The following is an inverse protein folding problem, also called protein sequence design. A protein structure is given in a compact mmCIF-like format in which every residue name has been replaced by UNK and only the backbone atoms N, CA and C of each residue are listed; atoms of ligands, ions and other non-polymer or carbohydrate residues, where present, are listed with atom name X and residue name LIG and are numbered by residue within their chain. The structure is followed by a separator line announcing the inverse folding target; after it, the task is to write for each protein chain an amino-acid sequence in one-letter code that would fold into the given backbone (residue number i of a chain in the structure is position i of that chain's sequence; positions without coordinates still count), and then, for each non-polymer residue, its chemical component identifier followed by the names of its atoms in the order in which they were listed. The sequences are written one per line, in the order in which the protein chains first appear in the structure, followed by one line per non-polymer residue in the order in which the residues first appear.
data_IF_510929393761
#
_entry.id   IF_510929393761
#
_cell.length_a   1.000
_cell.length_b   1.000
_cell.length_c   1.000
_cell.angle_alpha   90.00
_cell.angle_beta   90.00
_cell.angle_gamma   90.00
#
_symmetry.space_group_name_H-M   'P 1'
#
loop_
_entity.id
_entity.type
_entity.pdbx_description
1 polymer ?
#
# COMPACT_ATOMS: atom_id res chain seq x y z
N UNK A 1 -17.61 12.15 -6.30
CA UNK A 1 -17.50 11.35 -7.30
C UNK A 1 -17.31 10.14 -7.24
N UNK A 2 -18.00 9.35 -7.81
CA UNK A 2 -17.48 7.77 -7.82
C UNK A 2 -15.65 7.32 -7.62
N UNK A 3 -14.98 7.27 -6.58
CA UNK A 3 -13.71 6.54 -6.95
C UNK A 3 -13.36 5.42 -7.99
N UNK A 4 -12.46 5.73 -8.71
CA UNK A 4 -11.88 4.95 -10.13
C UNK A 4 -10.54 5.29 -10.58
N UNK A 5 -10.10 3.74 -11.10
CA UNK A 5 -8.64 4.97 -11.81
C UNK A 5 -9.42 5.07 -13.25
N UNK A 6 -7.78 5.93 -13.71
CA UNK A 6 -7.99 6.35 -15.05
C UNK A 6 -6.79 6.19 -15.55
N UNK A 7 -6.63 5.58 -16.86
CA UNK A 7 -6.22 4.86 -17.63
C UNK A 7 -5.45 3.21 -17.64
N UNK A 8 -3.93 3.39 -18.02
CA UNK A 8 -4.03 1.18 -18.03
C UNK A 8 -2.64 1.58 -17.71
N UNK A 9 -2.26 0.47 -17.24
CA UNK A 9 -0.71 0.43 -16.21
C UNK A 9 -0.11 -0.30 -17.66
N UNK A 10 0.44 0.50 -17.84
CA UNK A 10 1.91 -0.06 -19.16
C UNK A 10 3.37 0.60 -18.59
N UNK A 11 4.17 -0.72 -18.45
CA UNK A 11 5.19 -0.93 -18.00
C UNK A 11 6.43 -1.65 -18.88
N UNK A 12 7.55 -1.08 -18.85
CA UNK A 12 8.95 -1.87 -18.98
C UNK A 12 9.47 -2.19 -17.81
N UNK A 13 10.46 -3.19 -18.39
CA UNK A 13 11.11 -3.79 -16.65
C UNK A 13 12.65 -2.99 -17.36
N UNK A 14 13.44 -2.37 -16.12
CA UNK A 14 14.46 -1.45 -16.10
C UNK A 14 15.33 -2.85 -16.08
N UNK A 15 16.57 -2.62 -16.88
CA UNK A 15 17.77 -3.70 -16.69
C UNK A 15 18.85 -3.32 -15.90
N UNK A 16 18.78 -2.07 -15.15
CA UNK A 16 19.78 -1.86 -14.00
C UNK A 16 20.29 -3.02 -12.56
N UNK A 17 21.65 -2.84 -12.51
CA UNK A 17 22.14 -4.15 -11.52
C UNK A 17 21.48 -3.48 -10.01
N UNK A 18 20.16 -2.87 -9.73
CA UNK A 18 19.86 -2.02 -8.28
C UNK A 18 19.02 -2.89 -7.50
N UNK A 19 17.91 -3.52 -8.90
CA UNK A 19 16.82 -4.28 -8.56
C UNK A 19 15.79 -4.84 -9.90
N UNK A 20 16.00 -6.29 -9.56
CA UNK A 20 15.55 -7.01 -11.31
C UNK A 20 13.64 -6.35 -11.08
N UNK A 21 13.21 -5.88 -10.28
CA UNK A 21 11.74 -5.62 -9.69
C UNK A 21 11.53 -4.56 -10.30
N UNK A 22 12.32 -3.68 -10.49
CA UNK A 22 11.91 -2.41 -11.14
C UNK A 22 11.24 -2.22 -12.53
N UNK A 23 9.91 -1.13 -12.41
CA UNK A 23 9.67 -0.85 -14.28
C UNK A 23 9.44 0.16 -14.14
N UNK A 24 9.40 0.81 -15.44
CA UNK A 24 9.13 2.30 -15.33
C UNK A 24 7.34 2.50 -16.36
N UNK A 25 6.66 3.15 -15.71
CA UNK A 25 5.75 3.22 -16.42
C UNK A 25 5.83 4.29 -17.62
N UNK A 26 4.83 3.52 -18.82
CA UNK A 26 5.03 3.93 -20.10
C UNK A 26 4.23 5.07 -20.08
N UNK A 27 3.13 5.22 -19.65
CA UNK A 27 2.20 5.97 -19.56
C UNK A 27 1.10 6.46 -18.24
N UNK A 28 1.06 7.75 -18.37
CA UNK A 28 0.25 8.32 -16.98
C UNK A 28 -0.66 7.62 -16.83
N UNK A 29 -1.08 6.99 -15.27
CA UNK A 29 -1.85 6.32 -14.50
C UNK A 29 -2.39 7.03 -13.36
N UNK A 30 -3.74 6.71 -13.33
CA UNK A 30 -4.38 7.58 -11.92
C UNK A 30 -5.34 7.08 -10.90
N UNK A 31 -5.08 7.46 -9.66
CA UNK A 31 -6.66 6.78 -8.56
C UNK A 31 -7.42 7.82 -8.39
N UNK A 32 -8.20 8.26 -8.45
CA UNK A 32 -9.22 9.49 -7.86
C UNK A 32 -10.03 8.71 -6.97
N UNK A 33 -9.60 9.35 -5.93
CA UNK A 33 -10.56 9.00 -4.16
C UNK A 33 -12.15 9.42 -3.94
N UNK A 34 -12.37 8.91 -3.11
CA UNK A 34 -14.01 9.26 -3.23
C UNK A 34 -14.51 10.75 -2.70
N UNK A 35 -13.30 11.50 -2.15
CA UNK A 35 -13.22 12.82 -1.90
C UNK A 35 -12.76 13.67 -3.38
N UNK A 36 -12.73 12.78 -4.22
CA UNK A 36 -12.49 13.56 -5.39
C UNK A 36 -10.94 13.73 -5.66
N UNK A 37 -9.55 13.59 -4.86
CA UNK A 37 -8.08 13.98 -5.08
C UNK A 37 -7.79 13.05 -6.34
N UNK A 38 -6.72 13.08 -6.67
CA UNK A 38 -6.08 12.36 -7.90
C UNK A 38 -4.94 12.46 -7.46
N UNK A 39 -4.53 10.88 -7.31
CA UNK A 39 -3.15 10.02 -7.24
C UNK A 39 -2.62 9.70 -8.10
N UNK A 40 -1.67 10.63 -8.71
CA UNK A 40 -1.35 10.29 -10.14
C UNK A 40 0.01 9.95 -10.76
N UNK A 41 0.05 8.37 -11.21
CA UNK A 41 1.63 8.35 -11.24
C UNK A 41 1.91 8.22 -12.26
N UNK A 42 2.05 9.61 -12.86
CA UNK A 42 2.84 9.97 -14.05
C UNK A 42 4.26 8.89 -14.74
N UNK A 43 3.78 9.41 -16.30
CA UNK A 43 4.78 8.37 -16.97
C UNK A 43 6.88 8.80 -16.89
N UNK A 44 7.07 7.63 -16.63
CA UNK A 44 8.36 7.75 -16.61
C UNK A 44 8.56 7.57 -14.88
N UNK A 45 7.46 7.25 -13.76
CA UNK A 45 7.83 6.87 -12.87
C UNK A 45 8.27 5.52 -12.69
N UNK A 46 9.37 4.96 -11.78
CA UNK A 46 9.77 3.93 -11.13
C UNK A 46 8.71 3.21 -10.41
N UNK A 47 8.19 2.39 -10.61
CA UNK A 47 7.72 1.43 -9.41
C UNK A 47 8.53 0.06 -9.45
N UNK A 48 8.29 -0.68 -8.00
CA UNK A 48 9.02 -1.72 -7.64
C UNK A 48 8.63 -2.48 -6.65
N UNK A 49 7.08 -2.24 -6.38
CA UNK A 49 6.40 -2.70 -5.01
C UNK A 49 6.80 -2.70 -3.55
N UNK A 50 7.87 -2.64 -3.73
CA UNK A 50 8.83 -2.45 -2.15
C UNK A 50 7.70 -1.37 -1.32
N UNK A 51 7.20 -1.15 -1.75
CA UNK A 51 5.95 -0.07 -0.52
C UNK A 51 5.13 -1.59 0.98
N UNK A 52 5.14 -2.25 0.28
CA UNK A 52 4.47 -3.58 0.86
C UNK A 52 6.14 -4.10 1.26
N UNK A 53 6.33 -4.36 2.39
CA UNK A 53 7.68 -5.19 2.80
C UNK A 53 7.23 -6.93 2.54
N UNK A 54 8.69 -7.52 2.19
CA UNK A 54 9.16 -8.74 1.53
C UNK A 54 8.53 -9.79 2.23
N UNK A 55 8.22 -9.68 3.44
CA UNK A 55 7.91 -10.30 4.89
C UNK A 55 6.79 -10.93 4.73
N UNK A 56 5.68 -10.06 4.23
CA UNK A 56 4.62 -9.97 4.31
C UNK A 56 3.99 -10.87 2.97
N UNK A 57 4.71 -10.91 1.68
CA UNK A 57 4.55 -11.99 0.66
C UNK A 57 3.87 -12.75 0.78
N UNK A 58 4.69 -13.68 1.74
CA UNK A 58 3.99 -15.46 1.43
C UNK A 58 2.51 -15.23 2.47
N UNK A 59 1.92 -14.30 3.30
CA UNK A 59 0.87 -13.66 3.58
C UNK A 59 -0.23 -12.90 2.79
N UNK A 60 0.00 -12.01 1.76
CA UNK A 60 -1.10 -11.38 1.87
C UNK A 60 -1.02 -11.14 -0.21
N UNK A 61 0.63 -12.33 -0.51
CA UNK A 61 1.00 -11.73 -1.98
C UNK A 61 1.65 -10.67 -2.26
N UNK A 62 2.52 -11.41 -3.65
CA UNK A 62 3.87 -11.01 -3.56
C UNK A 62 3.32 -9.33 -4.44
N UNK A 63 3.94 -8.56 -4.58
CA UNK A 63 3.38 -6.99 -5.70
C UNK A 63 3.20 -7.57 -7.12
N UNK A 64 2.07 -6.40 -7.34
CA UNK A 64 1.72 -6.66 -9.02
C UNK A 64 1.06 -7.65 -9.66
N UNK A 65 0.38 -9.08 -8.39
CA UNK A 65 -0.57 -9.80 -8.35
C UNK A 65 -1.89 -9.33 -8.18
N UNK A 66 -2.62 -10.33 -8.90
CA UNK A 66 -4.33 -10.27 -8.17
C UNK A 66 -4.81 -8.94 -8.87
N UNK A 67 -5.89 -8.81 -7.77
CA UNK A 67 -6.41 -7.45 -8.52
C UNK A 67 -6.76 -6.19 -7.55
N UNK A 68 -4.94 -6.82 -6.59
CA UNK A 68 -4.48 -4.89 -5.90
C UNK A 68 -3.42 -4.10 -6.63
N UNK A 69 -2.91 -4.69 -7.69
CA UNK A 69 -1.93 -4.39 -8.65
C UNK A 69 -1.68 -2.84 -8.84
N UNK A 70 -3.37 -2.65 -9.20
CA UNK A 70 -3.78 -0.85 -9.60
C UNK A 70 -3.44 0.01 -8.52
N UNK A 71 -3.77 -0.45 -7.23
CA UNK A 71 -3.54 0.08 -5.86
C UNK A 71 -1.75 0.41 -6.40
N UNK A 72 -1.09 -0.99 -6.19
CA UNK A 72 0.37 -0.99 -6.08
C UNK A 72 1.00 0.42 -6.30
N UNK A 73 0.86 0.49 -8.17
CA UNK A 73 1.08 1.55 -8.92
C UNK A 73 1.06 2.90 -8.15
N UNK A 74 -0.22 3.32 -7.70
CA UNK A 74 -0.39 4.75 -7.12
C UNK A 74 0.02 4.44 -5.73
N UNK A 75 0.42 3.54 -5.04
CA UNK A 75 0.81 3.48 -3.72
C UNK A 75 2.03 3.67 -4.20
N UNK A 76 3.03 2.89 -4.46
CA UNK A 76 4.70 3.41 -4.66
C UNK A 76 4.85 4.73 -5.01
N UNK A 77 4.15 5.47 -6.06
CA UNK A 77 4.50 6.39 -6.53
C UNK A 77 4.07 7.82 -5.13
N UNK A 78 2.77 7.43 -4.91
CA UNK A 78 2.71 8.47 -3.76
C UNK A 78 3.72 8.26 -2.89
N UNK A 79 4.08 7.30 -2.20
CA UNK A 79 5.09 7.17 -1.07
C UNK A 79 6.67 7.51 -1.47
N UNK A 80 7.14 7.14 -2.69
CA UNK A 80 8.15 7.79 -3.47
C UNK A 80 8.10 9.56 -3.51
N UNK A 81 6.92 9.93 -3.70
CA UNK A 81 6.83 11.86 -4.20
C UNK A 81 6.09 12.20 -3.06
N UNK A 82 6.10 11.55 -1.82
CA UNK A 82 5.85 11.96 -0.61
C UNK A 82 4.55 12.99 -0.71
N UNK A 83 3.44 12.54 -1.64
CA UNK A 83 2.28 12.99 -2.09
C UNK A 83 1.67 13.91 -0.93
N UNK A 84 1.30 13.04 0.09
CA UNK A 84 0.47 13.74 1.60
C UNK A 84 1.73 12.99 2.78
N UNK A 85 0.91 13.08 3.58
CA UNK A 85 1.19 12.32 5.10
C UNK A 85 1.40 10.63 4.80
N UNK A 86 2.10 9.82 5.40
CA UNK A 86 2.37 8.34 4.82
C UNK A 86 0.76 7.82 5.58
N UNK A 87 0.47 8.49 5.90
CA UNK A 87 -1.56 7.50 6.92
C UNK A 87 -2.25 7.92 5.54
N UNK A 88 -2.31 9.29 4.93
CA UNK A 88 -3.25 9.15 4.14
C UNK A 88 -2.92 8.29 2.60
N UNK A 89 -1.50 8.52 2.29
CA UNK A 89 -1.22 7.18 0.99
C UNK A 89 -1.64 5.97 1.39
N UNK A 90 -0.99 5.54 2.94
CA UNK A 90 -1.73 4.18 3.34
C UNK A 90 -2.89 4.22 2.65
N UNK A 91 -3.76 4.82 3.45
CA UNK A 91 -5.42 5.09 3.27
C UNK A 91 -5.97 5.25 2.08
N UNK A 92 -4.99 5.74 1.20
CA UNK A 92 -5.70 5.82 -0.32
C UNK A 92 -5.20 4.21 -0.98
N UNK A 93 -4.21 3.52 -0.70
CA UNK A 93 -3.94 2.08 -0.95
C UNK A 93 -5.17 1.18 -0.36
N UNK A 94 -5.63 1.67 0.64
CA UNK A 94 -7.04 0.92 1.05
C UNK A 94 -7.90 0.72 0.00
N UNK A 95 -8.75 2.17 0.29
CA UNK A 95 -9.74 2.44 -0.48
C UNK A 95 -9.17 1.75 -2.52
N UNK A 96 -8.10 2.10 -2.74
CA UNK A 96 -8.02 1.38 -3.99
C UNK A 96 -7.96 0.63 -4.04
N UNK A 97 -7.58 -0.64 -3.37
CA UNK A 97 -7.60 -2.06 -3.34
C UNK A 97 -9.52 -2.38 -3.56
N UNK A 98 -9.94 -1.62 -2.74
CA UNK A 98 -11.68 -1.63 -2.68
C UNK A 98 -12.51 -1.45 -3.80
N UNK A 99 -11.90 -0.18 -4.74
CA UNK A 99 -12.34 -0.07 -6.05
C UNK A 99 -11.67 -1.31 -7.11
N UNK A 100 -11.03 -2.23 -6.63
CA UNK A 100 -10.87 -2.80 -7.69
C UNK A 100 -11.14 -4.39 -7.28
N UNK A 101 -11.86 -4.28 -6.43
CA UNK A 101 -13.11 -5.69 -5.68
C UNK A 101 -11.98 -6.77 -4.93
N UNK A 102 -10.75 -5.69 -4.56
CA UNK A 102 -10.48 -6.76 -3.38
C UNK A 102 -11.14 -7.25 -2.07
N UNK A 103 -11.13 -7.81 -1.52
CA UNK A 103 -12.23 -8.06 -0.10
C UNK A 103 -11.56 -7.32 0.68
N UNK A 104 -12.74 -6.72 2.01
CA UNK A 104 -11.95 -6.14 2.79
C UNK A 104 -11.00 -6.54 3.74
N UNK A 105 -11.57 -7.45 4.44
CA UNK A 105 -10.03 -7.94 4.69
C UNK A 105 -8.62 -8.06 4.68
N UNK A 106 -8.37 -8.40 3.27
CA UNK A 106 -7.52 -7.94 2.39
C UNK A 106 -6.60 -7.21 2.41
N UNK A 107 -8.02 -6.41 2.16
CA UNK A 107 -7.24 -4.76 1.81
C UNK A 107 -6.96 -4.13 3.26
N UNK A 108 -7.79 -4.39 4.26
CA UNK A 108 -7.46 -4.04 5.40
C UNK A 108 -6.14 -3.99 6.51
N UNK A 109 -6.12 -5.98 5.91
CA UNK A 109 -4.96 -6.53 6.35
C UNK A 109 -3.93 -6.05 5.48
N UNK A 110 -3.69 -5.76 4.25
CA UNK A 110 -2.65 -4.92 3.46
C UNK A 110 -2.06 -3.36 4.09
N UNK A 111 -3.11 -2.89 4.53
CA UNK A 111 -3.13 -1.46 4.80
C UNK A 111 -2.37 -1.53 6.26
N UNK A 112 -3.22 -2.18 7.47
CA UNK A 112 -2.33 -2.57 8.78
C UNK A 112 -0.72 -3.43 8.07
N UNK A 113 -0.33 -3.91 7.44
CA UNK A 113 1.40 -3.93 7.00
C UNK A 113 1.67 -2.78 6.61
N UNK A 114 1.03 -2.07 5.70
CA UNK A 114 2.15 -0.88 5.41
C UNK A 114 2.09 0.20 6.55
N UNK A 115 1.13 0.50 6.77
CA UNK A 115 0.68 1.44 7.79
C UNK A 115 1.98 1.47 9.28
N UNK A 116 2.37 0.32 9.69
CA UNK A 116 2.93 -0.41 10.74
C UNK A 116 4.12 -0.69 10.11
N UNK A 117 4.56 -1.28 9.19
CA UNK A 117 5.91 -2.03 8.63
C UNK A 117 6.44 -1.14 7.16
N UNK A 118 5.72 -0.21 6.81
CA UNK A 118 5.99 0.21 5.49
C UNK A 118 6.47 1.81 5.46
N UNK A 119 7.11 2.61 4.54
CA UNK A 119 7.66 3.90 4.58
C UNK A 119 6.61 4.79 5.57
N UNK A 120 7.13 5.54 6.39
CA UNK A 120 6.42 6.75 7.17
C UNK A 120 7.34 7.70 7.32
N UNK A 121 6.09 8.92 7.23
CA UNK A 121 6.70 10.44 6.81
C UNK A 121 5.67 11.67 7.24
N UNK A 122 5.30 12.42 8.05
CA UNK A 122 4.65 13.62 8.18
C UNK A 122 4.58 14.21 6.89
N UNK A 123 3.57 15.17 6.85
CA UNK A 123 3.29 15.98 5.98
C UNK A 123 3.83 17.77 6.20
N UNK A 124 4.62 17.88 5.35
CA UNK A 124 5.58 19.07 5.17
C UNK A 124 7.14 18.76 6.18
N UNK A 125 7.20 17.80 6.29
CA UNK A 125 8.53 17.37 7.10
C UNK A 125 9.55 16.64 5.98
N UNK A 126 10.70 17.31 5.26
CA UNK A 126 11.96 17.15 4.57
C UNK A 126 12.06 15.76 5.49
N UNK A 127 11.80 14.51 4.76
CA UNK A 127 12.52 13.05 5.41
C UNK A 127 13.56 12.97 4.66
N UNK A 128 14.90 12.47 4.52
CA UNK A 128 15.58 11.49 4.26
C UNK A 128 14.86 10.30 3.99
N UNK A 129 15.19 9.80 2.66
CA UNK A 129 14.70 8.16 2.58
C UNK A 129 14.94 6.95 3.35
N UNK A 130 15.62 7.06 4.42
CA UNK A 130 15.67 6.06 5.53
C UNK A 130 14.46 5.79 6.55
N UNK A 131 13.42 5.01 5.61
CA UNK A 131 12.53 4.42 6.50
C UNK A 131 12.34 2.87 7.19
N UNK A 132 13.84 3.04 7.38
CA UNK A 132 14.07 1.77 8.07
C UNK A 132 13.23 1.48 9.41
N UNK A 133 11.70 1.70 9.37
CA UNK A 133 11.39 0.51 10.34
C UNK A 133 11.88 -0.86 10.34
N UNK A 134 11.88 -1.34 11.67
CA UNK A 134 13.12 -2.39 11.51
C UNK A 134 12.43 -3.64 10.43
N UNK A 135 13.75 -3.85 9.86
CA UNK A 135 12.40 -5.48 9.10
C UNK A 135 12.24 -6.65 9.66
N UNK A 136 10.65 -6.54 9.88
CA UNK A 136 9.82 -8.09 10.83
C UNK A 136 10.62 -9.09 9.94
N UNK A 137 10.46 -10.18 10.60
CA UNK A 137 10.50 -11.17 10.16
C UNK A 137 9.64 -11.94 9.97
N UNK A 138 9.07 -13.19 8.62
CA UNK A 138 8.16 -13.81 8.23
C UNK A 138 7.54 -14.18 9.49
N UNK A 139 8.36 -14.95 10.24
CA UNK A 139 7.61 -15.36 11.64
C UNK A 139 7.01 -14.39 12.55
N UNK A 140 7.34 -13.13 12.62
CA UNK A 140 6.52 -11.43 13.05
C UNK A 140 5.34 -11.48 12.02
N UNK A 141 5.84 -11.39 10.99
CA UNK A 141 4.74 -10.85 9.94
C UNK A 141 3.44 -11.21 10.01
N UNK A 142 3.38 -12.83 9.94
CA UNK A 142 2.52 -13.85 10.44
C UNK A 142 1.86 -13.55 11.50
N UNK A 143 2.09 -14.03 12.35
CA UNK A 143 1.82 -13.14 14.22
C UNK A 143 0.94 -11.78 13.68
N UNK A 144 1.81 -11.02 12.99
CA UNK A 144 0.82 -9.76 13.19
C UNK A 144 -0.22 -9.77 12.14
N UNK A 145 -0.04 -10.60 10.92
CA UNK A 145 -1.33 -10.72 10.34
C UNK A 145 -2.56 -11.76 10.82
N UNK A 146 -1.98 -12.12 11.76
CA UNK A 146 -3.19 -13.45 12.54
C UNK A 146 -3.75 -12.32 13.54
N UNK A 147 -3.33 -11.24 13.87
CA UNK A 147 -3.79 -10.18 15.13
C UNK A 147 -4.58 -9.51 14.58
N UNK A 148 -4.45 -8.75 12.91
CA UNK A 148 -4.86 -7.97 12.47
C UNK A 148 -6.86 -8.89 12.15
N UNK A 149 -6.46 -10.04 11.87
CA UNK A 149 -7.56 -10.81 11.62
C UNK A 149 -8.21 -10.86 12.48
N UNK A 150 -8.20 -10.96 13.80
CA UNK A 150 -8.85 -11.44 14.90
C UNK A 150 -9.57 -9.85 15.36
N UNK A 151 -8.47 -8.81 15.51
CA UNK A 151 -9.09 -7.25 15.15
C UNK A 151 -10.19 -7.44 14.42
N UNK A 152 -9.81 -7.69 12.59
CA UNK A 152 -11.21 -7.58 11.98
C UNK A 152 -12.38 -8.11 12.37
N UNK A 153 -12.15 -9.54 13.06
CA UNK A 153 -13.28 -10.19 13.05
C UNK A 153 -14.05 -9.92 14.46
N UNK A 154 -13.76 -8.90 15.47
CA UNK A 154 -14.19 -8.57 16.36
C UNK A 154 -14.13 -6.88 15.73
N UNK A 155 -13.95 -6.66 15.18
CA UNK A 155 -14.83 -5.46 14.53
C UNK A 155 -16.10 -5.24 14.01
N UNK A 156 -15.78 -6.35 13.01
CA UNK A 156 -17.14 -7.01 11.72
C UNK A 156 -17.31 -6.18 10.86
N UNK A 157 -18.04 -7.27 9.90
CA UNK A 157 -17.71 -6.68 8.20
C UNK A 157 -18.17 -5.78 7.71
N UNK A 158 -16.95 -5.40 7.12
CA UNK A 158 -16.41 -4.10 6.54
C UNK A 158 -16.00 -2.90 7.52
N UNK A 159 -16.07 -3.37 8.28
CA UNK A 159 -14.86 -2.58 9.43
C UNK A 159 -14.25 -1.77 8.52
N UNK A 160 -13.82 -0.38 9.20
CA UNK A 160 -12.72 0.68 8.25
C UNK A 160 -11.28 0.05 8.80
N UNK A 161 -10.58 0.67 8.17
CA UNK A 161 -8.83 0.01 9.23
C UNK A 161 -8.93 0.76 10.90
N UNK A 162 -9.51 2.16 10.82
CA UNK A 162 -9.47 3.12 11.74
C UNK A 162 -10.30 2.40 13.01
N UNK A 163 -11.63 1.28 12.93
CA UNK A 163 -12.47 0.40 13.56
C UNK A 163 -11.74 -0.62 13.83
N UNK A 164 -10.79 -1.49 12.76
CA UNK A 164 -10.28 -2.38 13.29
C UNK A 164 -8.89 -2.14 13.93
N UNK A 165 -8.46 -0.94 14.18
CA UNK A 165 -7.11 -0.61 14.73
C UNK A 165 -7.80 -0.63 16.57
N UNK A 166 -8.39 -0.29 16.61
CA UNK A 166 -9.37 -0.47 18.44
C UNK A 166 -9.25 -1.73 18.62
N UNK A 167 -9.16 -2.74 18.14
CA UNK A 167 -9.28 -3.91 18.33
C UNK A 167 -7.68 -4.89 18.57
N UNK A 168 -6.76 -4.25 17.96
CA UNK A 168 -5.25 -3.89 17.52
C UNK A 168 -4.48 -3.93 18.95
N UNK A 169 -3.91 -4.93 19.80
CA UNK A 169 -3.17 -4.75 20.51
C UNK A 169 -2.24 -3.17 20.61
N UNK A 170 -2.56 -2.76 21.19
CA UNK A 170 -1.61 -1.36 21.06
C UNK A 170 -0.15 -2.20 21.85
N UNK A 171 0.72 -2.05 20.87
CA UNK A 171 2.08 -3.11 21.17
C UNK A 171 2.79 -2.13 22.45
N UNK A 172 2.96 -2.74 23.67
CA UNK A 172 3.81 -2.45 25.11
C UNK A 172 5.53 -1.95 24.85
#
# INVERSE_FOLDING_TARGET
MSARFLGQIKTIWLQDHSDDRNRELVEDFAYVDGDGNEWKASQGSIISGASIPDAFWSVIGPPFVGNYRRASVVHDVACEQQMSSSEKVHLMFYYAMLTDGVNWLQANTMYQAVKNFGPAWDEGVPTSFETSRRPISEVDAHAFVQRVRVAADQAGDGASPQEVERYLPQDS
#
